data_IF_296458961283
#
_entry.id   IF_296458961283
#
_cell.length_a   1.000
_cell.length_b   1.000
_cell.length_c   1.000
_cell.angle_alpha   90.00
_cell.angle_beta   90.00
_cell.angle_gamma   90.00
#
_symmetry.space_group_name_H-M   'P 1'
#
loop_
_entity.id
_entity.type
_entity.pdbx_description
1 polymer ?
#
# COMPACT_ATOMS: atom_id res chain seq x y z
N UNK A 1 25.41 17.37 17.90
CA UNK A 1 23.74 16.55 18.13
C UNK A 1 22.98 15.50 17.06
N UNK A 2 23.13 13.87 17.31
CA UNK A 2 22.79 13.22 16.67
C UNK A 2 21.21 13.17 16.02
N UNK A 3 21.46 13.66 14.30
CA UNK A 3 19.93 13.59 13.87
C UNK A 3 19.15 12.42 13.86
N UNK A 4 17.98 12.98 13.80
CA UNK A 4 17.13 11.29 14.12
C UNK A 4 17.42 10.19 12.81
N UNK A 5 17.67 10.80 11.95
CA UNK A 5 17.86 9.86 10.16
C UNK A 5 18.90 8.88 10.75
N UNK A 6 19.87 9.47 11.43
CA UNK A 6 21.49 8.36 12.06
C UNK A 6 21.08 7.44 12.89
N UNK A 7 19.78 7.51 14.23
CA UNK A 7 19.65 6.93 15.12
C UNK A 7 18.59 5.70 14.02
N UNK A 8 17.84 6.03 13.34
CA UNK A 8 17.35 5.07 12.59
C UNK A 8 17.87 4.16 11.90
N UNK A 9 18.88 4.51 10.99
CA UNK A 9 20.06 3.80 10.35
C UNK A 9 20.67 2.87 11.35
N UNK A 10 21.14 3.54 12.69
CA UNK A 10 22.53 2.77 13.44
C UNK A 10 21.24 1.76 13.65
N UNK A 11 19.97 1.39 14.37
CA UNK A 11 18.67 0.75 14.93
C UNK A 11 18.76 -0.64 13.54
N UNK A 12 18.54 -0.44 12.29
CA UNK A 12 18.46 -0.89 11.32
C UNK A 12 19.96 -2.35 11.08
N UNK A 13 21.23 -1.52 11.14
CA UNK A 13 22.48 -2.20 11.26
C UNK A 13 22.42 -2.68 12.50
N UNK A 14 22.02 -2.25 13.50
CA UNK A 14 22.00 -3.37 14.97
C UNK A 14 20.96 -4.72 14.57
N UNK A 15 20.17 -4.21 14.13
CA UNK A 15 19.18 -5.15 14.17
C UNK A 15 19.15 -6.69 12.64
N UNK A 16 19.92 -5.98 11.81
CA UNK A 16 20.33 -6.45 10.68
C UNK A 16 19.63 -6.69 9.55
N UNK A 17 18.42 -5.49 9.90
CA UNK A 17 16.74 -5.34 8.72
C UNK A 17 17.25 -5.42 7.70
N UNK A 18 17.94 -4.37 7.16
CA UNK A 18 18.47 -4.44 5.89
C UNK A 18 19.76 -3.59 5.60
N UNK A 19 20.14 -3.69 4.44
CA UNK A 19 21.75 -3.20 4.11
C UNK A 19 21.63 -1.85 4.34
N UNK A 20 22.32 -1.22 4.93
CA UNK A 20 22.77 0.48 4.57
C UNK A 20 23.71 1.51 4.12
N UNK A 21 23.58 1.50 3.28
CA UNK A 21 24.26 2.35 2.35
C UNK A 21 24.17 3.94 2.85
N UNK A 22 25.98 4.31 2.36
CA UNK A 22 26.05 5.80 2.98
C UNK A 22 26.70 6.33 1.74
N UNK A 23 25.50 7.91 1.59
CA UNK A 23 26.85 8.30 0.59
C UNK A 23 28.06 9.05 0.54
N UNK A 24 28.95 8.59 0.17
CA UNK A 24 30.62 9.18 0.13
C UNK A 24 30.14 10.43 0.59
N UNK A 25 31.43 11.02 1.97
CA UNK A 25 31.61 12.52 1.96
C UNK A 25 32.73 12.96 2.37
N UNK A 26 32.93 13.62 1.76
CA UNK A 26 34.53 14.29 2.19
C UNK A 26 34.86 14.91 3.68
N UNK A 27 33.90 14.93 4.32
CA UNK A 27 33.86 15.47 5.43
C UNK A 27 34.37 14.03 6.67
N UNK A 28 35.27 13.97 6.77
CA UNK A 28 35.18 12.84 7.75
C UNK A 28 35.03 12.70 9.14
N UNK A 29 34.23 14.09 9.79
CA UNK A 29 33.93 14.16 10.89
C UNK A 29 32.08 14.22 10.92
N UNK A 30 31.93 13.99 9.70
CA UNK A 30 30.36 14.03 9.54
C UNK A 30 29.50 12.58 9.82
N UNK A 31 28.74 12.98 10.76
CA UNK A 31 28.22 11.39 11.50
C UNK A 31 27.54 10.33 10.75
N UNK A 32 27.67 10.47 9.19
CA UNK A 32 27.90 9.70 8.04
C UNK A 32 29.17 8.45 8.37
N UNK A 33 30.12 8.82 8.51
CA UNK A 33 31.83 7.61 8.91
C UNK A 33 31.23 6.70 10.05
N UNK A 34 30.35 7.16 11.23
CA UNK A 34 29.64 6.49 12.42
C UNK A 34 28.95 5.13 11.84
N UNK A 35 27.99 5.45 10.66
CA UNK A 35 26.94 4.23 10.10
C UNK A 35 28.44 3.16 9.11
N UNK A 36 28.98 4.11 8.71
CA UNK A 36 30.38 2.91 8.37
C UNK A 36 30.89 2.23 9.44
N UNK A 37 31.09 2.75 10.37
CA UNK A 37 32.09 2.00 11.64
C UNK A 37 31.13 1.01 12.48
N UNK A 38 29.73 1.64 11.74
CA UNK A 38 28.68 0.59 12.53
C UNK A 38 28.21 -0.50 11.46
N UNK A 39 29.06 -0.80 9.97
CA UNK A 39 28.75 -2.21 9.30
C UNK A 39 28.03 -1.65 8.01
N UNK A 40 27.57 -0.26 8.04
CA UNK A 40 27.02 0.06 6.76
C UNK A 40 28.28 0.20 5.70
N UNK A 41 27.87 0.38 4.23
CA UNK A 41 28.72 0.08 3.37
C UNK A 41 29.02 1.79 2.44
N UNK A 42 30.28 1.88 1.93
CA UNK A 42 29.83 3.42 1.08
C UNK A 42 29.44 3.07 -0.51
N UNK A 43 27.89 3.85 -0.63
CA UNK A 43 27.94 3.91 -1.65
C UNK A 43 28.93 4.39 -3.19
N UNK A 44 29.34 3.33 -3.83
CA UNK A 44 30.02 3.38 -4.87
C UNK A 44 29.68 4.68 -6.33
N UNK A 45 28.36 4.67 -5.88
CA UNK A 45 27.86 5.33 -6.84
C UNK A 45 26.24 6.44 -7.02
N UNK A 46 25.80 6.96 -7.72
CA UNK A 46 25.06 7.85 -7.55
C UNK A 46 23.66 7.23 -7.18
N UNK A 47 22.98 7.93 -5.94
CA UNK A 47 21.73 7.11 -5.43
C UNK A 47 20.63 6.02 -6.18
N UNK A 48 20.57 6.43 -7.75
CA UNK A 48 20.06 6.09 -8.63
C UNK A 48 21.02 4.67 -9.03
N UNK A 49 21.77 4.60 -8.95
CA UNK A 49 22.87 3.31 -8.96
C UNK A 49 23.10 2.20 -8.33
N UNK A 50 22.24 2.46 -6.99
CA UNK A 50 22.57 1.26 -5.87
C UNK A 50 22.51 0.25 -6.46
N UNK A 51 23.06 -0.63 -6.64
CA UNK A 51 22.10 -1.89 -6.80
C UNK A 51 22.00 -3.08 -5.62
N UNK A 52 20.21 -2.53 -5.52
CA UNK A 52 19.72 -3.18 -4.16
C UNK A 52 19.69 -4.95 -4.90
N UNK A 53 20.88 -6.15 -4.09
CA UNK A 53 20.77 -7.18 -4.64
C UNK A 53 20.16 -7.83 -3.28
N UNK A 54 18.77 -8.79 -3.83
CA UNK A 54 17.94 -9.48 -2.58
C UNK A 54 18.75 -10.27 -1.98
N UNK A 55 20.74 -10.59 -2.60
CA UNK A 55 21.06 -11.87 -1.59
C UNK A 55 21.99 -10.86 -0.30
N UNK A 56 21.40 -9.68 -0.84
CA UNK A 56 22.31 -8.73 0.58
C UNK A 56 21.51 -8.80 1.67
N UNK A 57 20.00 -8.91 1.74
CA UNK A 57 19.21 -8.90 2.76
C UNK A 57 19.13 -9.94 4.27
N UNK A 58 20.19 -10.17 4.93
CA UNK A 58 20.02 -11.00 6.05
C UNK A 58 18.46 -11.34 6.25
N UNK A 59 18.39 -13.09 6.05
CA UNK A 59 16.42 -13.27 5.96
C UNK A 59 15.94 -13.49 5.56
N UNK A 60 16.77 -13.33 3.85
CA UNK A 60 15.87 -13.52 3.31
C UNK A 60 16.23 -14.51 2.39
N UNK A 61 16.98 -15.92 2.93
CA UNK A 61 17.37 -16.95 2.96
C UNK A 61 15.44 -17.43 3.02
N UNK A 62 15.01 -17.15 2.40
CA UNK A 62 13.52 -17.65 1.68
C UNK A 62 13.98 -19.09 2.28
N UNK A 63 13.06 -19.81 2.90
CA UNK A 63 13.13 -21.34 3.70
C UNK A 63 13.17 -21.91 2.61
N UNK A 64 13.69 -22.62 2.32
CA UNK A 64 13.30 -23.68 1.00
C UNK A 64 12.12 -24.21 1.18
N UNK A 65 11.91 -24.76 2.76
CA UNK A 65 10.45 -24.98 3.39
C UNK A 65 9.35 -23.61 2.81
N UNK A 66 9.64 -22.73 3.23
CA UNK A 66 8.40 -21.93 1.88
C UNK A 66 8.35 -21.81 0.94
N UNK A 67 9.11 -22.13 -0.27
CA UNK A 67 8.76 -22.47 -1.42
C UNK A 67 7.85 -23.79 -1.90
N UNK A 68 7.99 -24.59 -0.67
CA UNK A 68 7.73 -25.79 -1.13
C UNK A 68 6.25 -25.91 -0.19
N UNK A 69 5.82 -24.69 0.51
CA UNK A 69 4.82 -24.63 1.18
C UNK A 69 3.17 -23.52 0.27
N UNK A 70 4.10 -23.33 -0.76
CA UNK A 70 3.56 -22.23 -1.92
C UNK A 70 3.20 -23.18 -3.18
N UNK A 71 3.26 -24.32 -3.29
CA UNK A 71 3.47 -25.08 -5.28
C UNK A 71 1.66 -24.11 -5.61
N UNK A 72 0.96 -23.53 -5.02
CA UNK A 72 -0.39 -23.23 -5.45
C UNK A 72 -0.49 -22.14 -5.76
N UNK A 73 0.25 -20.46 -5.38
CA UNK A 73 0.26 -19.51 -5.62
C UNK A 73 0.67 -19.42 -6.78
N UNK A 74 1.80 -20.22 -7.73
CA UNK A 74 2.66 -19.61 -8.84
C UNK A 74 2.34 -21.06 -10.14
N UNK A 75 1.32 -21.88 -9.39
CA UNK A 75 0.96 -23.30 -10.30
C UNK A 75 0.04 -22.89 -11.38
N UNK A 76 -0.92 -21.33 -11.73
CA UNK A 76 -1.01 -21.37 -12.69
C UNK A 76 -0.74 -21.34 -13.76
N UNK A 77 -1.43 -22.57 -14.71
CA UNK A 77 -0.82 -23.04 -15.92
C UNK A 77 -0.99 -21.57 -17.16
N UNK A 78 0.36 -21.85 -17.97
CA UNK A 78 0.56 -20.77 -18.78
C UNK A 78 -0.50 -20.58 -20.32
N UNK A 79 -1.64 -21.67 -19.69
CA UNK A 79 -2.77 -21.81 -21.04
C UNK A 79 -4.18 -21.10 -19.67
N UNK A 80 -4.13 -20.36 -18.95
CA UNK A 80 -5.07 -20.04 -18.23
C UNK A 80 -5.27 -18.16 -18.00
N UNK A 81 -4.41 -17.70 -19.52
CA UNK A 81 -4.11 -16.73 -19.99
C UNK A 81 -5.48 -15.56 -20.34
N UNK A 82 -6.36 -16.32 -19.91
CA UNK A 82 -7.59 -15.09 -19.90
C UNK A 82 -7.95 -14.06 -18.69
N UNK A 83 -7.14 -14.61 -17.22
CA UNK A 83 -6.61 -13.68 -16.02
C UNK A 83 -5.65 -12.95 -16.58
N UNK A 84 -5.16 -12.73 -17.24
CA UNK A 84 -3.93 -11.15 -17.28
C UNK A 84 -3.81 -10.40 -18.29
N UNK A 85 -5.46 -10.00 -19.02
CA UNK A 85 -6.03 -8.77 -19.21
C UNK A 85 -5.79 -8.37 -17.93
N UNK A 86 -5.21 -7.89 -17.07
CA UNK A 86 -4.96 -6.40 -16.81
C UNK A 86 -5.26 -4.83 -17.18
N UNK A 87 -6.54 -4.97 -17.01
CA UNK A 87 -7.42 -3.69 -17.85
C UNK A 87 -6.54 -2.65 -17.68
N UNK A 88 -5.33 -1.93 -18.53
CA UNK A 88 -4.76 -1.20 -18.62
C UNK A 88 -5.09 0.02 -17.61
N UNK A 89 -4.11 0.22 -16.40
CA UNK A 89 -4.30 0.88 -15.31
C UNK A 89 -5.44 1.99 -15.39
N UNK A 90 -6.79 1.34 -15.33
CA UNK A 90 -8.17 2.41 -14.86
C UNK A 90 -7.42 2.61 -14.14
N UNK A 91 -7.46 3.93 -13.74
CA UNK A 91 -7.49 4.76 -12.56
C UNK A 91 -8.84 4.52 -11.57
N UNK A 92 -9.19 3.89 -10.69
CA UNK A 92 -9.92 3.29 -10.00
C UNK A 92 -10.75 4.48 -9.79
N UNK A 93 -12.23 4.71 -10.25
CA UNK A 93 -13.16 5.37 -10.20
C UNK A 93 -13.56 5.20 -8.42
N UNK A 94 -13.44 5.70 -7.92
CA UNK A 94 -13.71 5.67 -6.08
C UNK A 94 -15.51 6.07 -6.44
N UNK A 95 -15.98 6.49 -7.01
CA UNK A 95 -17.57 6.80 -7.04
C UNK A 95 -18.12 5.27 -7.42
N UNK A 96 -17.17 4.97 -8.45
CA UNK A 96 -18.52 3.31 -9.26
C UNK A 96 -18.10 2.34 -7.55
N UNK A 97 -17.06 2.18 -7.01
CA UNK A 97 -16.11 1.44 -5.62
C UNK A 97 -17.78 1.71 -4.89
N UNK A 98 -18.08 3.02 -4.43
CA UNK A 98 -18.78 3.27 -3.44
C UNK A 98 -20.13 3.11 -3.91
N UNK A 99 -20.79 2.86 -5.31
CA UNK A 99 -21.80 2.66 -5.96
C UNK A 99 -21.98 1.31 -5.52
N UNK A 100 -21.16 -0.04 -5.95
CA UNK A 100 -21.01 -1.08 -6.19
C UNK A 100 -21.44 -1.50 -4.71
N UNK A 101 -20.58 -0.78 -3.54
CA UNK A 101 -20.86 -1.50 -2.22
C UNK A 101 -22.13 -0.69 -1.95
N UNK A 102 -22.79 0.31 -2.37
CA UNK A 102 -23.74 0.56 -1.92
C UNK A 102 -25.33 -0.35 -2.33
N UNK A 103 -24.47 -0.88 -3.34
CA UNK A 103 -25.75 -2.30 -3.29
C UNK A 103 -25.91 -3.26 -2.55
N UNK A 104 -24.99 -3.35 -1.76
CA UNK A 104 -24.77 -4.43 -0.95
C UNK A 104 -25.28 -3.50 0.67
N UNK A 105 -25.41 -2.11 0.68
CA UNK A 105 -25.72 -1.80 2.33
C UNK A 105 -26.92 -1.27 2.00
N UNK A 106 -27.82 -0.65 1.17
CA UNK A 106 -28.76 -0.27 0.81
C UNK A 106 -29.46 -1.21 0.00
N UNK A 107 -29.61 -2.81 0.37
CA UNK A 107 -31.04 -3.70 0.10
C UNK A 107 -32.34 -3.40 0.73
N UNK A 108 -32.04 -3.26 2.11
CA UNK A 108 -32.71 -2.09 2.99
C UNK A 108 -32.58 -0.84 3.00
N UNK A 109 -33.40 0.11 3.39
CA UNK A 109 -33.11 1.55 4.01
C UNK A 109 -31.97 2.00 5.10
N UNK A 110 -30.56 2.54 4.56
CA UNK A 110 -29.74 2.84 5.11
C UNK A 110 -29.86 4.54 5.22
N UNK A 111 -28.83 4.96 6.54
CA UNK A 111 -29.25 6.24 7.19
C UNK A 111 -27.80 6.55 6.84
N UNK A 112 -27.16 7.91 6.59
CA UNK A 112 -26.03 8.57 6.26
C UNK A 112 -25.22 7.89 7.55
N UNK A 113 -25.57 7.84 8.58
CA UNK A 113 -24.93 7.93 9.79
C UNK A 113 -24.25 6.34 9.66
N UNK A 114 -25.27 5.78 9.25
CA UNK A 114 -24.61 3.99 9.63
C UNK A 114 -23.77 4.01 7.96
N UNK A 115 -23.86 4.14 6.94
CA UNK A 115 -22.99 4.53 6.09
C UNK A 115 -21.65 5.05 6.18
N UNK A 116 -21.42 5.61 6.44
CA UNK A 116 -20.20 6.53 7.00
C UNK A 116 -19.17 5.82 8.27
N UNK A 117 -20.79 4.93 9.25
CA UNK A 117 -20.28 3.88 10.23
C UNK A 117 -19.21 2.60 9.64
N UNK A 118 -19.87 2.77 8.31
CA UNK A 118 -19.88 1.30 7.89
C UNK A 118 -18.73 1.19 6.55
N UNK A 119 -18.31 2.77 5.92
CA UNK A 119 -17.52 2.86 4.96
C UNK A 119 -16.06 3.74 5.26
N UNK A 120 -16.55 3.92 6.31
CA UNK A 120 -15.17 5.04 6.77
C UNK A 120 -15.33 6.53 6.04
N UNK A 121 -16.05 6.91 5.37
CA UNK A 121 -16.56 8.25 4.55
C UNK A 121 -16.56 9.35 5.29
N UNK A 122 -16.54 10.35 4.85
CA UNK A 122 -16.72 11.45 5.61
C UNK A 122 -18.37 11.43 5.64
N UNK A 123 -19.67 12.20 6.18
CA UNK A 123 -20.91 12.62 5.93
C UNK A 123 -21.25 13.53 4.72
N UNK A 124 -19.52 14.20 4.37
CA UNK A 124 -20.22 15.05 3.04
C UNK A 124 -19.95 14.43 2.03
N UNK A 125 -18.77 13.27 1.96
CA UNK A 125 -18.71 12.63 0.88
C UNK A 125 -19.67 11.93 0.26
N UNK A 126 -19.91 11.16 1.42
CA UNK A 126 -21.32 10.35 1.10
C UNK A 126 -22.44 11.08 0.81
N UNK A 127 -22.78 12.02 1.09
CA UNK A 127 -24.14 12.92 1.10
C UNK A 127 -23.73 13.20 -0.90
N UNK A 128 -22.78 13.89 -1.14
CA UNK A 128 -22.04 14.04 -2.50
C UNK A 128 -22.40 13.21 -3.49
N UNK A 129 -21.85 12.01 -2.85
CA UNK A 129 -22.23 10.50 -3.51
C UNK A 129 -23.18 9.77 -3.76
N UNK A 130 -24.36 9.98 -2.86
CA UNK A 130 -25.55 9.43 -2.70
C UNK A 130 -26.54 11.04 -3.62
N UNK A 131 -26.75 12.29 -3.85
CA UNK A 131 -26.79 12.99 -4.34
C UNK A 131 -26.77 12.84 -6.32
N UNK A 132 -25.00 12.36 -5.97
CA UNK A 132 -24.90 12.03 -7.38
C UNK A 132 -26.07 10.77 -7.87
N UNK A 133 -25.85 9.51 -7.19
CA UNK A 133 -26.20 8.09 -7.52
C UNK A 133 -27.94 8.62 -7.65
N UNK A 134 -28.50 9.60 -6.53
CA UNK A 134 -30.17 9.58 -6.91
C UNK A 134 -30.26 10.30 -8.31
N UNK A 135 -29.54 11.35 -8.71
CA UNK A 135 -29.75 11.89 -9.88
C UNK A 135 -29.53 10.58 -11.16
N UNK A 136 -28.28 9.70 -10.69
CA UNK A 136 -28.31 8.53 -11.81
C UNK A 136 -29.57 7.43 -11.77
N UNK A 137 -30.36 7.68 -10.93
CA UNK A 137 -31.51 6.85 -10.51
C UNK A 137 -30.93 5.70 -9.72
N UNK A 138 -29.69 5.42 -9.01
CA UNK A 138 -29.34 4.20 -8.93
C UNK A 138 -30.24 3.73 -7.31
N UNK A 139 -30.71 5.20 -6.65
CA UNK A 139 -30.99 5.15 -5.23
C UNK A 139 -32.20 5.68 -5.29
N UNK A 140 -33.15 5.57 -4.59
CA UNK A 140 -34.30 6.57 -3.80
C UNK A 140 -34.44 7.29 -2.30
N UNK A 141 -34.10 8.23 -2.29
CA UNK A 141 -34.45 9.10 -0.94
C UNK A 141 -35.53 8.56 -0.38
N UNK A 142 -35.90 8.09 0.82
CA UNK A 142 -37.19 7.31 1.77
C UNK A 142 -37.89 8.69 2.64
N UNK A 143 -36.96 9.49 2.96
CA UNK A 143 -37.09 10.25 4.14
C UNK A 143 -36.45 10.39 4.97
N UNK A 144 -35.34 11.31 6.17
CA UNK A 144 -34.69 11.57 7.37
C UNK A 144 -34.18 10.97 6.83
N UNK A 145 -32.89 11.57 5.86
CA UNK A 145 -31.88 11.09 5.61
C UNK A 145 -31.47 9.54 5.32
N UNK A 146 -32.66 8.89 4.78
CA UNK A 146 -32.22 7.58 4.86
C UNK A 146 -32.78 7.34 3.05
N UNK A 147 -31.91 6.29 2.29
CA UNK A 147 -31.50 5.94 1.18
C UNK A 147 -31.59 4.63 0.83
N UNK A 148 -32.36 4.04 -0.42
CA UNK A 148 -32.50 2.81 -0.44
C UNK A 148 -32.13 2.40 -1.76
N UNK A 149 -30.99 1.41 -2.39
CA UNK A 149 -30.41 0.74 -3.62
C UNK A 149 -32.01 0.82 -4.54
N UNK A 150 -31.89 0.96 -5.83
CA UNK A 150 -32.91 0.45 -6.89
C UNK A 150 -32.79 -0.80 -7.00
#
# INVERSE_FOLDING_TARGET
MTGGTITGAIEALKHQWLPVQVKPNQDMQSANSRLVENGASWSAEQAENVPIRLSDVPGLMYDRALRNAQPELFSLHENDANYAVMPAHTPVDFYQLFVAELAIFAKESISIERLSSCTGLTIEQISVWLNRAEEEGRVIRLGEGHYQFR
#
